data_IF_897302975138
#
_entry.id   IF_897302975138
#
_cell.length_a   1.000
_cell.length_b   1.000
_cell.length_c   1.000
_cell.angle_alpha   90.00
_cell.angle_beta   90.00
_cell.angle_gamma   90.00
#
_symmetry.space_group_name_H-M   'P 1'
#
loop_
_entity.id
_entity.type
_entity.pdbx_description
1 polymer ?
#
# COMPACT_ATOMS: atom_id res chain seq x y z
N UNK A 1 25.26 8.27 6.08
CA UNK A 1 24.43 7.45 5.36
C UNK A 1 23.07 7.43 5.23
N UNK A 2 23.13 7.88 4.00
CA UNK A 2 21.65 8.15 3.41
C UNK A 2 20.66 6.87 2.89
N UNK A 3 19.79 6.76 3.82
CA UNK A 3 19.03 5.57 2.99
C UNK A 3 17.16 6.04 2.52
N UNK A 4 17.15 5.42 1.81
CA UNK A 4 15.74 5.18 1.05
C UNK A 4 15.28 3.69 1.58
N UNK A 5 14.20 3.69 2.45
CA UNK A 5 13.04 2.31 2.23
C UNK A 5 12.09 2.35 1.06
N UNK A 6 12.05 1.66 0.56
CA UNK A 6 10.67 1.38 -0.29
C UNK A 6 10.01 -0.10 -0.27
N UNK A 7 8.96 0.63 0.40
CA UNK A 7 8.02 -0.64 0.69
C UNK A 7 6.65 -0.64 -0.08
N UNK A 8 6.31 -2.23 -0.59
CA UNK A 8 5.93 -1.87 -1.85
C UNK A 8 4.75 -3.43 -1.26
N UNK A 9 3.53 -3.10 -1.89
CA UNK A 9 2.49 -4.07 -1.72
C UNK A 9 1.43 -4.03 -3.00
N UNK A 10 0.77 -4.77 -3.06
CA UNK A 10 -0.04 -4.85 -4.55
C UNK A 10 -1.57 -5.10 -3.80
N UNK A 11 -2.57 -5.04 -5.00
CA UNK A 11 -4.20 -5.47 -5.30
C UNK A 11 -4.32 -5.61 -6.34
N UNK A 12 -4.91 -7.16 -6.53
CA UNK A 12 -5.79 -7.48 -7.56
C UNK A 12 -4.85 -8.86 -7.66
N UNK A 13 -5.22 -9.74 -8.83
CA UNK A 13 -4.64 -10.60 -8.98
C UNK A 13 -4.44 -11.17 -10.34
N UNK A 14 -2.72 -11.73 -11.36
CA UNK A 14 -2.80 -12.31 -12.39
C UNK A 14 -3.71 -13.23 -12.98
N UNK A 15 -3.63 -13.22 -14.31
CA UNK A 15 -4.94 -14.49 -14.74
C UNK A 15 -5.80 -13.44 -15.21
N UNK A 16 -6.30 -14.61 -15.42
CA UNK A 16 -7.93 -14.11 -16.01
C UNK A 16 -9.07 -13.09 -15.51
N UNK A 17 -9.59 -12.19 -16.46
CA UNK A 17 -10.10 -10.94 -15.97
C UNK A 17 -11.15 -11.54 -15.62
N UNK A 18 -11.62 -11.41 -14.14
CA UNK A 18 -12.46 -11.26 -12.74
C UNK A 18 -13.33 -9.50 -12.96
N UNK A 19 -14.45 -9.45 -13.13
CA UNK A 19 -15.04 -8.18 -12.66
C UNK A 19 -14.43 -7.79 -11.70
N UNK A 20 -15.16 -9.02 -10.65
CA UNK A 20 -14.85 -8.40 -9.61
C UNK A 20 -13.53 -7.80 -8.99
N UNK A 21 -12.22 -8.61 -9.48
CA UNK A 21 -11.19 -7.75 -9.28
C UNK A 21 -10.69 -7.01 -10.75
N UNK A 22 -11.58 -6.01 -11.21
CA UNK A 22 -11.00 -5.19 -12.61
C UNK A 22 -9.47 -3.83 -12.64
N UNK A 23 -8.88 -3.98 -11.72
CA UNK A 23 -7.69 -3.54 -11.56
C UNK A 23 -6.56 -4.06 -10.64
N UNK A 24 -5.68 -3.57 -11.14
CA UNK A 24 -3.87 -4.50 -10.55
C UNK A 24 -3.32 -2.97 -10.24
N UNK A 25 -3.21 -3.06 -9.04
CA UNK A 25 -2.59 -1.82 -8.06
C UNK A 25 -1.47 -2.07 -7.44
N UNK A 26 -0.19 -1.39 -7.72
CA UNK A 26 0.81 -1.91 -6.89
C UNK A 26 1.09 -0.26 -6.31
N UNK A 27 1.18 -0.57 -4.70
CA UNK A 27 1.25 0.77 -3.57
C UNK A 27 2.79 0.65 -3.17
N UNK A 28 3.62 1.81 -3.63
CA UNK A 28 4.47 1.75 -3.77
C UNK A 28 4.64 3.47 -2.21
N UNK A 29 5.42 2.84 -0.88
CA UNK A 29 5.80 4.05 0.22
C UNK A 29 7.53 4.11 0.21
N UNK A 30 7.63 5.52 0.30
CA UNK A 30 9.27 5.68 0.65
C UNK A 30 9.10 6.46 1.74
N UNK A 31 10.25 5.88 2.65
CA UNK A 31 10.30 6.58 3.74
C UNK A 31 12.04 7.11 4.04
N UNK A 32 12.00 7.76 4.40
CA UNK A 32 13.70 8.51 4.27
C UNK A 32 13.77 8.43 5.98
N UNK A 33 14.92 7.11 6.29
CA UNK A 33 15.39 6.80 7.18
C UNK A 33 15.79 7.67 8.56
N UNK A 34 16.26 8.84 7.86
CA UNK A 34 16.25 9.95 8.81
C UNK A 34 15.52 10.15 9.63
N UNK A 35 14.35 10.45 8.96
CA UNK A 35 12.76 10.48 9.79
C UNK A 35 12.33 9.22 10.77
N UNK A 36 12.71 9.27 11.65
CA UNK A 36 12.99 8.43 13.44
C UNK A 36 11.02 8.35 13.40
N UNK A 37 10.86 6.66 13.34
CA UNK A 37 9.59 6.96 13.91
C UNK A 37 9.04 5.76 14.47
N UNK A 38 9.84 5.45 15.21
CA UNK A 38 10.01 4.29 16.32
C UNK A 38 9.57 4.63 17.52
N UNK A 39 9.37 6.44 18.00
CA UNK A 39 8.49 6.72 18.86
C UNK A 39 6.79 5.97 18.07
N UNK A 40 6.32 6.48 16.95
CA UNK A 40 5.22 6.31 16.50
C UNK A 40 4.59 4.73 16.23
N UNK A 41 5.75 3.61 15.75
CA UNK A 41 5.40 2.68 15.61
C UNK A 41 4.77 1.88 17.57
N UNK A 42 5.92 2.01 18.35
CA UNK A 42 5.86 1.51 19.53
C UNK A 42 4.08 2.39 20.14
N UNK A 43 3.81 3.07 20.03
CA UNK A 43 2.46 4.01 20.26
C UNK A 43 1.78 3.16 19.42
N UNK A 44 1.41 2.69 17.94
CA UNK A 44 0.85 2.04 17.37
C UNK A 44 0.98 0.61 18.14
N UNK A 45 1.58 0.03 18.43
CA UNK A 45 2.04 -1.41 18.82
C UNK A 45 1.18 -1.55 19.99
N UNK A 46 1.85 -0.33 20.84
CA UNK A 46 0.64 -0.58 22.45
C UNK A 46 -0.69 -0.24 21.65
N UNK A 47 -1.25 0.73 20.84
CA UNK A 47 -2.84 0.90 21.12
C UNK A 47 -3.33 -0.36 20.24
N UNK A 48 -2.62 -1.21 19.37
CA UNK A 48 -3.67 -2.14 18.69
C UNK A 48 -3.11 -3.00 20.09
N UNK A 49 -2.03 -3.54 20.75
CA UNK A 49 -2.80 -4.36 22.07
C UNK A 49 -3.86 -3.93 22.77
N UNK A 50 -4.41 -3.10 22.80
CA UNK A 50 -5.77 -2.32 23.93
C UNK A 50 -6.75 -3.19 22.43
N UNK A 51 -6.94 -3.64 21.76
CA UNK A 51 -8.17 -3.88 20.83
C UNK A 51 -8.20 -5.32 20.75
N UNK A 52 -9.43 -5.75 20.45
CA UNK A 52 -9.74 -7.48 20.43
C UNK A 52 -9.01 -7.78 19.47
N UNK A 53 -8.01 -7.34 18.76
CA UNK A 53 -7.07 -7.85 18.01
C UNK A 53 -5.94 -9.11 17.94
N UNK A 54 -5.65 -8.57 18.92
CA UNK A 54 -4.73 -9.81 19.74
C UNK A 54 -3.60 -9.76 18.90
N UNK A 55 -2.94 -8.86 17.67
CA UNK A 55 -1.77 -8.94 17.38
C UNK A 55 -1.61 -7.77 17.18
N UNK A 56 0.13 -7.41 16.63
CA UNK A 56 1.10 -6.43 16.19
C UNK A 56 0.27 -6.00 14.92
N UNK A 57 0.14 -6.76 14.03
CA UNK A 57 0.02 -6.30 12.55
C UNK A 57 -1.20 -5.49 12.06
N UNK A 58 -1.70 -5.64 10.95
CA UNK A 58 -2.89 -5.25 10.28
C UNK A 58 -2.84 -5.43 8.83
N UNK A 59 -3.59 -6.31 8.30
CA UNK A 59 -4.35 -6.10 6.84
C UNK A 59 -5.22 -5.38 6.31
N UNK A 60 -5.32 -4.54 5.63
CA UNK A 60 -6.09 -3.46 5.72
C UNK A 60 -7.24 -4.30 4.52
N UNK A 61 -6.63 -4.88 3.73
CA UNK A 61 -8.19 -5.61 2.45
C UNK A 61 -8.90 -6.64 3.65
N UNK A 62 -8.53 -7.66 3.82
CA UNK A 62 -9.52 -8.36 4.62
C UNK A 62 -9.71 -7.73 5.95
N UNK A 63 -9.10 -6.86 6.46
CA UNK A 63 -10.24 -6.30 7.89
C UNK A 63 -11.25 -5.44 7.41
N UNK A 64 -11.30 -4.68 6.48
CA UNK A 64 -12.53 -4.13 6.00
C UNK A 64 -13.51 -5.28 5.16
N UNK A 65 -13.10 -6.24 4.89
CA UNK A 65 -13.47 -7.27 3.82
C UNK A 65 -14.38 -8.29 4.91
N UNK A 66 -13.84 -8.04 6.00
CA UNK A 66 -14.53 -9.27 7.18
C UNK A 66 -13.77 -10.73 6.87
N UNK A 67 -12.43 -10.64 6.90
CA UNK A 67 -12.22 -12.16 6.32
C UNK A 67 -11.09 -12.13 6.88
N UNK A 68 -10.33 -13.79 6.61
CA UNK A 68 -9.26 -14.32 7.98
C UNK A 68 -9.62 -14.01 9.48
N UNK A 69 -8.57 -13.32 9.98
CA UNK A 69 -8.33 -13.22 11.28
C UNK A 69 -9.11 -12.51 12.11
N UNK A 70 -9.69 -11.17 11.33
CA UNK A 70 -11.31 -10.61 11.15
C UNK A 70 -12.25 -10.91 11.21
N UNK A 71 -12.75 -12.23 10.88
CA UNK A 71 -14.28 -12.48 11.26
C UNK A 71 -14.97 -12.42 12.59
N UNK A 72 -14.25 -12.45 13.88
CA UNK A 72 -13.96 -12.62 15.05
C UNK A 72 -14.89 -11.11 15.78
N UNK A 73 -14.24 -10.21 14.97
CA UNK A 73 -14.40 -8.83 15.35
C UNK A 73 -15.64 -7.89 14.60
N UNK A 74 -16.18 -7.43 15.97
CA UNK A 74 -17.75 -6.43 15.41
C UNK A 74 -17.09 -5.39 14.24
N UNK A 75 -18.16 -4.95 13.66
CA UNK A 75 -18.20 -3.95 12.71
C UNK A 75 -17.00 -1.93 13.62
N UNK A 76 -17.43 -2.21 14.51
CA UNK A 76 -16.84 -1.27 15.46
C UNK A 76 -15.63 -1.08 16.02
N UNK A 77 -15.30 -2.84 16.37
CA UNK A 77 -14.01 -3.26 16.67
C UNK A 77 -12.92 -2.78 15.41
N UNK A 78 -13.56 -3.39 14.26
CA UNK A 78 -12.72 -3.00 12.78
C UNK A 78 -12.23 -1.72 12.79
N UNK A 79 -13.68 -0.64 12.83
CA UNK A 79 -13.53 0.84 12.67
C UNK A 79 -12.48 1.23 13.33
N UNK A 80 -12.38 0.82 14.75
CA UNK A 80 -11.32 1.18 15.51
C UNK A 80 -9.52 0.79 15.36
N UNK A 81 -9.62 -0.12 14.41
CA UNK A 81 -8.27 -0.74 14.08
C UNK A 81 -7.92 0.48 12.89
N UNK A 82 -8.78 0.38 12.06
CA UNK A 82 -8.74 1.41 10.97
C UNK A 82 -8.31 2.90 11.21
N UNK A 83 -9.18 3.70 12.66
CA UNK A 83 -9.01 4.67 12.60
C UNK A 83 -7.21 4.46 13.58
N UNK A 84 -6.93 3.89 14.07
CA UNK A 84 -5.79 3.73 14.97
C UNK A 84 -4.43 3.01 13.47
N UNK A 85 -4.57 2.58 12.55
CA UNK A 85 -3.53 2.70 11.39
C UNK A 85 -3.68 4.39 10.71
N UNK A 86 -4.83 3.75 10.35
CA UNK A 86 -4.66 6.10 9.96
C UNK A 86 -4.14 6.95 10.49
N UNK A 87 -4.22 7.02 11.65
CA UNK A 87 -3.60 8.22 12.82
C UNK A 87 -2.09 7.32 12.88
N UNK A 88 -1.91 6.37 12.88
CA UNK A 88 -0.52 6.09 12.50
C UNK A 88 0.36 6.82 11.24
N UNK A 89 -0.55 6.66 10.22
CA UNK A 89 -0.44 6.86 8.95
C UNK A 89 0.05 8.52 8.95
N UNK A 90 -1.09 9.25 9.40
CA UNK A 90 -0.95 11.15 9.56
C UNK A 90 0.42 11.39 9.97
N UNK A 91 0.72 10.80 11.24
CA UNK A 91 1.52 10.99 11.68
C UNK A 91 3.42 10.78 11.35
N UNK A 92 3.22 9.93 10.53
CA UNK A 92 4.90 9.53 10.06
C UNK A 92 5.06 10.25 8.36
N UNK A 93 6.19 10.98 8.09
CA UNK A 93 6.92 11.12 7.28
C UNK A 93 7.10 10.36 6.22
N UNK A 94 6.35 10.16 5.29
CA UNK A 94 6.57 9.37 4.05
C UNK A 94 6.37 9.64 2.50
N UNK A 95 6.59 9.22 1.69
CA UNK A 95 5.72 9.62 0.65
C UNK A 95 4.96 8.29 -0.35
N UNK A 96 4.04 8.37 -0.98
CA UNK A 96 3.29 7.52 -1.85
C UNK A 96 2.67 7.32 -2.91
N UNK A 97 3.05 6.24 -3.84
CA UNK A 97 2.55 6.07 -5.40
C UNK A 97 1.33 5.29 -5.55
N UNK A 98 0.54 5.59 -5.50
CA UNK A 98 -0.18 3.65 -6.74
C UNK A 98 -0.48 3.79 -7.84
N UNK A 99 0.66 2.60 -8.21
CA UNK A 99 0.27 2.42 -10.01
C UNK A 99 -0.94 1.31 -10.44
N UNK A 100 -1.79 1.77 -11.07
CA UNK A 100 -3.04 1.28 -11.52
C UNK A 100 -2.88 1.05 -12.44
N UNK A 101 -3.21 -0.38 -13.30
CA UNK A 101 -3.61 -0.75 -14.51
C UNK A 101 -5.40 -1.88 -14.44
N UNK A 102 -5.92 -0.83 -15.38
CA UNK A 102 -7.22 -1.59 -15.57
C UNK A 102 -7.27 -3.38 -16.62
N UNK A 103 -7.40 -4.11 -15.64
CA UNK A 103 -7.79 -5.50 -16.21
C UNK A 103 -8.00 -5.40 -17.40
N UNK A 104 -9.30 -5.18 -18.13
CA UNK A 104 -10.19 -4.99 -19.11
C UNK A 104 -9.42 -4.61 -20.22
N UNK A 105 -8.56 -3.15 -19.73
CA UNK A 105 -7.75 -3.17 -21.05
C UNK A 105 -6.40 -3.62 -21.32
N UNK A 106 -6.12 -4.98 -20.45
CA UNK A 106 -5.06 -5.14 -21.40
C UNK A 106 -5.32 -6.59 -21.74
N UNK A 107 -4.63 -6.87 -23.04
CA UNK A 107 -4.48 -8.60 -23.71
C UNK A 107 -4.46 -9.82 -22.59
N UNK A 108 -3.42 -9.38 -21.71
CA UNK A 108 -2.57 -10.37 -21.01
C UNK A 108 -1.93 -9.99 -20.08
N UNK A 109 -1.16 -10.99 -18.83
CA UNK A 109 -0.60 -10.73 -18.07
C UNK A 109 0.77 -9.86 -18.57
N UNK A 110 1.17 -10.21 -19.29
CA UNK A 110 2.58 -9.61 -20.11
C UNK A 110 2.33 -8.13 -20.27
N UNK A 111 0.82 -7.83 -21.16
CA UNK A 111 1.07 -6.32 -21.20
C UNK A 111 0.70 -6.08 -19.92
N UNK A 112 -0.37 -6.67 -18.45
CA UNK A 112 -0.83 -5.97 -17.57
C UNK A 112 1.16 -5.62 -17.07
N UNK A 113 2.03 -6.47 -17.11
CA UNK A 113 3.32 -5.86 -16.55
C UNK A 113 4.29 -5.18 -16.66
N UNK A 114 3.94 -4.80 -18.31
CA UNK A 114 4.86 -3.48 -19.28
C UNK A 114 3.87 -2.54 -19.04
N UNK A 115 2.70 -2.44 -18.64
CA UNK A 115 2.19 -1.28 -18.47
C UNK A 115 2.43 -0.90 -17.06
N UNK A 116 2.56 -1.86 -15.92
CA UNK A 116 2.65 -2.04 -14.56
C UNK A 116 4.61 -1.04 -14.46
N UNK A 117 5.35 -1.96 -15.38
CA UNK A 117 7.35 -1.33 -15.43
C UNK A 117 7.04 -0.17 -15.89
N UNK A 118 6.36 0.44 -16.89
CA UNK A 118 6.14 1.88 -17.81
C UNK A 118 6.13 2.94 -16.46
N UNK A 119 4.57 2.77 -15.76
CA UNK A 119 4.23 3.73 -14.56
C UNK A 119 5.70 3.84 -13.75
N UNK A 120 5.72 2.35 -13.64
CA UNK A 120 6.89 2.95 -12.26
C UNK A 120 8.01 3.43 -12.70
N UNK A 121 8.87 3.50 -13.95
CA UNK A 121 10.50 3.30 -14.31
C UNK A 121 9.43 4.96 -14.48
N UNK A 122 8.64 5.90 -15.12
CA UNK A 122 8.12 6.98 -15.21
C UNK A 122 8.20 7.74 -14.44
N UNK A 123 7.15 7.25 -12.67
CA UNK A 123 7.76 7.68 -11.90
C UNK A 123 8.63 7.77 -10.87
N UNK A 124 9.65 7.12 -11.14
CA UNK A 124 11.17 7.01 -10.80
C UNK A 124 12.19 8.15 -11.26
N UNK A 125 11.73 8.59 -12.73
CA UNK A 125 12.59 9.30 -13.60
C UNK A 125 12.31 10.26 -13.37
N UNK A 126 11.16 10.67 -13.16
CA UNK A 126 10.07 12.41 -13.07
C UNK A 126 10.92 12.84 -11.53
N UNK A 127 11.26 11.72 -10.39
CA UNK A 127 12.16 11.48 -9.20
C UNK A 127 13.21 11.51 -9.10
N UNK A 128 14.20 11.57 -10.00
CA UNK A 128 15.03 10.56 -10.18
C UNK A 128 16.68 10.94 -8.74
N UNK A 129 16.58 12.77 -8.93
CA UNK A 129 17.10 13.56 -8.26
C UNK A 129 16.80 13.45 -7.12
N UNK A 130 15.65 12.58 -6.61
CA UNK A 130 15.47 12.24 -5.02
C UNK A 130 15.83 11.13 -4.13
N UNK A 131 15.99 10.15 -5.32
CA UNK A 131 16.11 8.29 -5.07
C UNK A 131 17.88 8.46 -5.36
N UNK A 132 18.42 9.32 -6.40
CA UNK A 132 20.04 9.65 -6.32
C UNK A 132 20.88 10.11 -4.78
N UNK A 133 19.52 11.19 -4.35
CA UNK A 133 19.71 11.83 -3.23
C UNK A 133 20.59 10.82 -1.70
N UNK A 134 20.49 9.04 -2.21
CA UNK A 134 20.38 8.52 -1.09
C UNK A 134 21.55 7.28 -1.32
N UNK A 135 22.21 7.16 -0.46
CA UNK A 135 23.56 6.31 -0.60
C UNK A 135 22.83 4.84 -1.32
N UNK A 136 22.00 4.84 -0.31
CA UNK A 136 21.19 3.01 -0.56
C UNK A 136 19.60 2.98 -0.36
N UNK A 137 19.35 2.14 -1.64
CA UNK A 137 17.74 2.00 -1.63
C UNK A 137 17.70 0.85 -1.50
N UNK A 138 16.91 0.80 0.09
CA UNK A 138 16.29 -0.54 0.12
C UNK A 138 15.08 -0.85 0.15
N UNK A 139 14.69 -1.73 -0.82
CA UNK A 139 13.11 -2.40 -1.02
C UNK A 139 12.88 -3.62 -0.60
N UNK A 140 11.48 -3.39 -0.14
CA UNK A 140 11.08 -4.40 1.21
C UNK A 140 9.60 -4.66 -0.14
N UNK A 141 9.42 -6.06 0.07
CA UNK A 141 7.91 -6.48 -0.25
C UNK A 141 8.33 -7.72 0.26
N UNK A 142 6.82 -8.53 0.22
CA UNK A 142 6.52 -9.55 0.87
C UNK A 142 6.66 -10.97 -0.22
N UNK A 143 6.90 -10.75 -1.22
CA UNK A 143 6.73 -11.86 -2.51
C UNK A 143 5.30 -12.36 -2.59
N UNK A 144 4.60 -11.73 -2.33
CA UNK A 144 2.86 -12.32 -2.68
C UNK A 144 2.84 -12.84 -3.81
N UNK A 145 3.31 -11.76 -4.90
CA UNK A 145 2.77 -12.23 -6.54
C UNK A 145 4.86 -12.73 -7.51
N UNK A 146 4.54 -13.13 -8.09
CA UNK A 146 5.87 -13.39 -9.08
C UNK A 146 6.23 -12.61 -10.18
N UNK A 147 5.20 -11.92 -10.60
CA UNK A 147 4.97 -11.24 -11.68
C UNK A 147 5.39 -9.24 -10.71
N UNK A 148 5.27 -9.57 -10.19
CA UNK A 148 5.44 -8.00 -9.06
C UNK A 148 6.95 -8.45 -8.35
N UNK A 149 7.58 -9.34 -8.23
CA UNK A 149 9.15 -9.34 -8.12
C UNK A 149 9.36 -8.91 -9.13
N UNK A 150 9.12 -9.46 -10.45
CA UNK A 150 10.29 -9.11 -11.30
C UNK A 150 9.97 -7.93 -11.35
N UNK A 151 8.54 -7.10 -11.90
CA UNK A 151 8.73 -5.68 -12.29
C UNK A 151 10.04 -4.83 -11.09
N UNK A 152 9.54 -5.53 -10.02
CA UNK A 152 10.44 -4.24 -8.95
C UNK A 152 12.44 -4.54 -9.04
N UNK A 153 12.21 -5.70 -9.47
CA UNK A 153 13.82 -6.22 -9.71
C UNK A 153 14.30 -5.50 -11.07
N UNK A 154 13.45 -5.64 -12.05
CA UNK A 154 13.45 -5.21 -13.50
C UNK A 154 13.71 -3.37 -13.51
N UNK A 155 12.71 -2.98 -12.65
CA UNK A 155 12.77 -1.00 -12.48
C UNK A 155 13.88 -0.97 -11.66
N UNK A 156 14.33 -1.41 -10.37
CA UNK A 156 15.27 -0.75 -9.84
C UNK A 156 16.72 -1.37 -9.93
N UNK A 157 16.83 -2.11 -10.42
CA UNK A 157 18.09 -2.97 -10.92
C UNK A 157 19.03 -2.41 -12.34
N UNK A 158 17.85 -1.83 -13.26
CA UNK A 158 18.27 -1.55 -14.10
C UNK A 158 18.09 0.54 -14.33
N UNK A 159 18.00 1.27 -12.90
CA UNK A 159 17.79 2.52 -12.61
C UNK A 159 19.04 2.72 -11.48
N UNK A 160 19.38 2.36 -10.59
CA UNK A 160 20.05 2.42 -9.84
C UNK A 160 21.25 0.72 -9.37
N UNK A 161 21.90 1.28 -9.21
CA UNK A 161 23.30 0.48 -8.84
C UNK A 161 23.45 -0.34 -6.57
N UNK A 162 22.60 0.58 -6.26
CA UNK A 162 22.47 0.53 -4.86
C UNK A 162 21.30 0.01 -4.43
N UNK A 163 20.57 -0.32 -5.25
CA UNK A 163 19.17 -0.84 -4.91
C UNK A 163 19.52 -2.24 -4.35
N UNK A 164 18.66 -2.49 -2.59
CA UNK A 164 18.70 -3.86 -2.03
C UNK A 164 17.59 -4.20 -1.53
N UNK A 165 17.69 -5.54 -2.45
CA UNK A 165 16.23 -6.29 -2.20
C UNK A 165 16.31 -7.10 -0.65
N UNK A 166 15.28 -6.81 0.41
CA UNK A 166 15.08 -7.46 1.48
C UNK A 166 13.55 -8.01 1.04
N UNK A 167 13.52 -9.58 1.72
CA UNK A 167 12.34 -10.21 1.90
C UNK A 167 11.74 -9.76 2.97
N UNK A 168 10.47 -9.32 3.28
CA UNK A 168 10.13 -9.04 4.00
C UNK A 168 8.64 -10.02 4.76
N UNK A 169 8.05 -9.40 5.49
CA UNK A 169 6.44 -10.11 6.34
C UNK A 169 5.80 -8.33 6.66
N UNK A 170 4.43 -8.43 6.48
CA UNK A 170 3.34 -7.84 6.79
C UNK A 170 3.96 -7.23 8.64
N UNK A 171 4.25 -8.37 9.16
CA UNK A 171 4.24 -8.40 10.91
C UNK A 171 5.36 -7.53 10.95
N UNK A 172 6.60 -7.26 10.27
CA UNK A 172 7.86 -6.67 10.88
C UNK A 172 7.94 -5.97 10.49
N UNK A 173 7.11 -4.97 9.64
CA UNK A 173 7.25 -3.93 9.32
C UNK A 173 5.99 -2.58 9.11
N UNK A 174 5.65 -2.01 9.96
CA UNK A 174 4.62 -1.50 9.77
C UNK A 174 4.35 -0.47 8.54
N UNK A 175 5.81 -0.25 7.76
CA UNK A 175 5.58 0.51 6.46
C UNK A 175 5.17 -0.07 5.07
N UNK A 176 5.27 -1.52 5.61
CA UNK A 176 4.54 -2.28 4.50
C UNK A 176 2.81 -2.50 4.90
N UNK A 177 2.36 -2.73 6.17
CA UNK A 177 1.37 -2.59 6.54
C UNK A 177 0.50 -0.68 6.02
N UNK A 178 1.14 -0.01 5.63
CA UNK A 178 0.90 1.39 5.10
C UNK A 178 0.64 1.38 3.60
N UNK A 179 1.53 0.25 2.79
CA UNK A 179 1.99 -0.08 1.47
C UNK A 179 0.37 -0.45 1.41
N UNK A 180 -0.14 -1.83 1.93
CA UNK A 180 -1.66 -2.45 1.91
C UNK A 180 -2.67 -1.06 2.01
N UNK A 181 -2.35 -0.38 3.02
CA UNK A 181 -3.26 0.81 3.23
C UNK A 181 -3.21 1.58 2.16
N UNK A 182 -1.84 1.85 1.24
CA UNK A 182 -2.26 2.63 0.21
C UNK A 182 -3.03 2.02 -1.00
N UNK A 183 -2.82 0.66 -1.49
CA UNK A 183 -3.74 -0.39 -2.32
C UNK A 183 -4.66 -0.19 -2.05
N UNK A 184 -5.12 -0.35 -0.57
CA UNK A 184 -6.31 -0.63 -0.42
C UNK A 184 -7.21 0.70 -0.20
N UNK A 185 -6.77 1.78 -0.40
CA UNK A 185 -7.34 3.16 -0.22
C UNK A 185 -7.34 3.22 -1.97
N UNK A 186 -6.73 3.30 -2.99
CA UNK A 186 -6.58 2.90 -3.83
C UNK A 186 -7.69 2.21 -4.30
N UNK A 187 -7.62 1.23 -4.65
CA UNK A 187 -9.19 0.70 -4.45
C UNK A 187 -10.37 1.02 -4.18
N UNK A 188 -10.80 1.03 -3.23
CA UNK A 188 -11.57 1.74 -2.41
C UNK A 188 -11.99 3.23 -3.36
N UNK A 189 -11.18 4.02 -3.78
CA UNK A 189 -11.50 5.66 -4.34
C UNK A 189 -11.97 4.48 -5.80
N UNK A 190 -11.52 3.78 -6.52
CA UNK A 190 -11.70 3.41 -7.78
C UNK A 190 -13.11 2.63 -7.23
N UNK A 191 -13.16 1.92 -6.37
CA UNK A 191 -14.94 1.39 -6.69
C UNK A 191 -16.10 2.44 -6.46
N UNK A 192 -15.36 3.46 -5.25
CA UNK A 192 -16.14 4.26 -4.99
C UNK A 192 -16.71 5.50 -6.20
N UNK A 193 -15.60 6.23 -6.90
CA UNK A 193 -16.22 6.72 -8.57
C UNK A 193 -16.49 5.68 -9.37
N UNK A 194 -16.91 4.54 -9.50
CA UNK A 194 -17.63 4.09 -10.54
C UNK A 194 -18.90 3.34 -9.37
N UNK A 195 -19.21 3.63 -8.47
CA UNK A 195 -20.38 3.25 -7.53
C UNK A 195 -20.58 1.89 -7.33
N UNK A 196 -19.20 0.89 -7.15
CA UNK A 196 -19.29 -0.99 -7.24
C UNK A 196 -18.95 -0.70 -5.63
N UNK A 197 -18.52 0.00 -4.43
CA UNK A 197 -18.28 -0.42 -3.15
C UNK A 197 -19.70 -1.20 -2.98
N UNK A 198 -19.27 -3.02 -1.99
CA UNK A 198 -19.47 -3.36 -1.55
C UNK A 198 -20.79 -3.13 -0.16
N UNK A 199 -21.29 -3.64 0.54
CA UNK A 199 -22.16 -3.34 1.55
C UNK A 199 -21.10 -3.84 2.51
N UNK A 200 -20.53 -4.74 2.30
CA UNK A 200 -19.12 -4.60 3.52
C UNK A 200 -18.51 -3.91 3.67
N UNK A 201 -18.15 -2.95 2.56
CA UNK A 201 -17.30 -1.62 2.43
C UNK A 201 -17.87 -0.55 2.90
N UNK A 202 -19.33 -0.08 2.71
CA UNK A 202 -19.89 0.75 2.86
C UNK A 202 -20.38 0.74 4.76
N UNK A 203 -20.33 -0.36 5.19
CA UNK A 203 -20.52 -1.20 6.72
C UNK A 203 -19.33 -0.27 7.52
N UNK A 204 -18.14 -0.60 6.91
CA UNK A 204 -16.91 -0.33 7.97
C UNK A 204 -16.44 1.08 7.46
N UNK A 205 -16.36 1.47 6.07
CA UNK A 205 -15.52 2.89 5.65
C UNK A 205 -16.64 4.56 5.87
N UNK A 206 -18.42 3.89 5.57
CA UNK A 206 -19.39 4.78 5.52
C UNK A 206 -19.55 5.39 4.02
N UNK A 207 -19.95 6.58 4.18
CA UNK A 207 -20.37 7.08 2.95
C UNK A 207 -19.11 8.21 2.10
N UNK A 208 -19.34 8.13 0.79
CA UNK A 208 -18.38 8.81 0.06
C UNK A 208 -17.75 10.27 0.91
N UNK A 209 -18.38 10.99 1.72
CA UNK A 209 -17.90 11.57 2.12
C UNK A 209 -16.64 11.43 3.43
N UNK A 210 -17.76 10.20 4.09
CA UNK A 210 -16.40 9.31 5.44
C UNK A 210 -15.34 9.44 4.92
N UNK A 211 -15.48 8.49 3.52
CA UNK A 211 -13.89 7.87 2.44
C UNK A 211 -13.42 8.99 2.53
N UNK A 212 -13.83 9.74 1.69
CA UNK A 212 -12.97 10.72 1.64
C UNK A 212 -12.24 11.45 2.34
N UNK A 213 -12.78 12.02 3.73
CA UNK A 213 -12.55 12.63 5.06
C UNK A 213 -11.27 11.17 5.36
N UNK A 214 -11.66 10.33 5.86
CA UNK A 214 -10.96 9.57 6.88
C UNK A 214 -10.39 8.78 6.65
N UNK A 215 -10.41 8.21 5.25
CA UNK A 215 -9.36 7.48 4.43
C UNK A 215 -8.24 7.88 3.41
N UNK A 216 -9.09 8.59 2.20
CA UNK A 216 -8.32 9.15 1.27
C UNK A 216 -7.20 10.48 1.43
N UNK A 217 -8.16 11.75 2.07
CA UNK A 217 -7.65 12.73 2.61
C UNK A 217 -6.26 12.61 2.96
N UNK A 218 -5.80 11.80 3.90
CA UNK A 218 -4.86 11.95 4.74
C UNK A 218 -3.87 10.97 4.26
N UNK A 219 -4.08 10.45 3.22
CA UNK A 219 -2.76 9.47 2.32
C UNK A 219 -2.90 10.57 0.60
N UNK A 220 -3.57 11.30 0.79
CA UNK A 220 -3.35 12.04 -0.73
C UNK A 220 -2.46 13.41 0.14
N UNK A 221 -2.50 13.58 0.69
CA UNK A 221 -1.44 14.49 1.48
C UNK A 221 -0.05 14.05 1.41
N UNK A 222 0.03 13.43 1.44
CA UNK A 222 1.53 12.48 1.45
C UNK A 222 2.18 11.37 -0.17
N UNK A 223 0.88 11.76 -1.20
CA UNK A 223 1.41 11.18 -2.32
C UNK A 223 2.32 11.88 -2.92
N UNK A 224 3.15 11.54 -3.46
CA UNK A 224 4.13 12.00 -4.74
C UNK A 224 3.53 12.65 -5.70
N UNK A 225 3.66 13.70 -6.37
CA UNK A 225 3.23 14.31 -7.06
C UNK A 225 4.11 14.16 -8.28
N UNK A 226 3.39 13.95 -9.33
CA UNK A 226 4.29 13.67 -11.19
C UNK A 226 4.91 15.11 -11.61
#
# INVERSE_FOLDING_TARGET
MKELSVFIDESGDFGEFDPKSPYYIIGMVLHNQKNDISSQIQYLNKVLSETELKRNFVHMGPLIRHEREYRNLTPSERVRIIRKMINFTSKVEFLQKAFVVKKKQTKDDTELIERLVRQMSDFIKVHYAYFLSFDKIKIYYDNGQSGVIKIIITVFTTLFNNAKFKKAMQADYKMLQVADLVCTAKLTELKMKNRVLSTSERRILGSDRDINKNLLKPLARKEAKD
#
